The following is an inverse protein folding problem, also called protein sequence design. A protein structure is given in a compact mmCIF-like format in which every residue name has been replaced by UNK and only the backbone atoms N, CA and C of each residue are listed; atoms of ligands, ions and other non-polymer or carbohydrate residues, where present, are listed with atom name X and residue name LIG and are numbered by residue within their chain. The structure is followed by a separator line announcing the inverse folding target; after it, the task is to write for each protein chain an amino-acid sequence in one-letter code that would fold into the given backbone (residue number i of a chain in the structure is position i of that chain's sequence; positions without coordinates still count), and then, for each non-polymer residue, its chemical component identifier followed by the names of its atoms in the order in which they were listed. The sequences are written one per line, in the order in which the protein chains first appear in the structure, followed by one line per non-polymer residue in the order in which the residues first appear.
data_IF_857754175930
#
_entry.id   IF_857754175930
#
_cell.length_a   1.000
_cell.length_b   1.000
_cell.length_c   1.000
_cell.angle_alpha   90.00
_cell.angle_beta   90.00
_cell.angle_gamma   90.00
#
_symmetry.space_group_name_H-M   'P 1'
#
loop_
_entity.id
_entity.type
_entity.pdbx_description
1 polymer ?
#
# COMPACT_ATOMS: atom_id res chain seq x y z
N UNK A 1 -1.59 36.66 -36.24
CA UNK A 1 -0.45 35.60 -35.60
C UNK A 1 -1.45 34.45 -35.20
N UNK A 2 -2.30 33.44 -35.92
CA UNK A 2 -2.23 32.50 -34.97
C UNK A 2 -1.57 31.50 -35.50
N UNK A 3 -0.19 30.87 -34.29
CA UNK A 3 0.11 29.71 -34.33
C UNK A 3 -0.71 28.63 -34.66
N UNK A 4 -1.31 28.00 -35.70
CA UNK A 4 -1.42 26.81 -35.95
C UNK A 4 -0.60 26.07 -36.04
N UNK A 5 -1.65 25.00 -34.69
CA UNK A 5 -0.62 23.71 -33.59
C UNK A 5 -0.74 22.53 -35.03
N UNK A 6 -0.32 22.95 -35.89
CA UNK A 6 -0.38 21.98 -37.14
C UNK A 6 1.00 21.22 -36.66
N UNK A 7 0.98 19.98 -35.70
CA UNK A 7 1.70 19.28 -35.28
C UNK A 7 1.34 18.08 -34.08
N UNK A 8 -0.31 18.84 -33.97
CA UNK A 8 -1.34 17.78 -32.85
C UNK A 8 -1.98 16.80 -34.08
N UNK A 9 -1.85 16.68 -35.13
CA UNK A 9 -2.34 15.05 -36.07
C UNK A 9 -1.09 13.68 -35.89
N UNK A 10 -0.58 13.92 -35.06
CA UNK A 10 0.46 12.43 -34.90
C UNK A 10 0.80 11.88 -33.49
N UNK A 11 -0.30 12.12 -32.66
CA UNK A 11 -0.88 11.68 -31.80
C UNK A 11 -0.62 9.88 -31.76
N UNK A 12 0.04 9.68 -32.39
CA UNK A 12 1.24 7.94 -32.64
C UNK A 12 0.51 7.29 -31.69
N UNK A 13 -0.65 6.59 -32.04
CA UNK A 13 -1.40 4.93 -31.42
C UNK A 13 0.03 4.49 -30.21
N UNK A 14 1.10 4.97 -30.64
CA UNK A 14 2.33 4.19 -30.00
C UNK A 14 2.34 4.81 -28.57
N UNK A 15 2.48 6.49 -28.80
CA UNK A 15 2.64 7.41 -27.75
C UNK A 15 1.59 6.77 -26.49
N UNK A 16 0.17 7.05 -27.41
CA UNK A 16 -0.91 6.79 -26.20
C UNK A 16 -0.94 5.31 -25.68
N UNK A 17 -0.63 4.21 -25.81
CA UNK A 17 0.14 2.78 -25.61
C UNK A 17 1.15 3.20 -24.45
N UNK A 18 2.27 3.88 -24.51
CA UNK A 18 3.54 4.03 -23.89
C UNK A 18 2.90 5.02 -22.79
N UNK A 19 2.03 6.00 -23.03
CA UNK A 19 1.40 6.50 -22.12
C UNK A 19 0.87 5.57 -20.50
N UNK A 20 0.08 4.92 -21.68
CA UNK A 20 -1.57 4.13 -21.21
C UNK A 20 -0.30 3.28 -19.64
N UNK A 21 0.62 2.56 -20.55
CA UNK A 21 1.60 1.96 -19.88
C UNK A 21 2.13 2.53 -18.67
N UNK A 22 2.80 4.00 -18.72
CA UNK A 22 3.21 4.26 -17.72
C UNK A 22 2.03 4.71 -16.70
N UNK A 23 0.91 5.19 -17.13
CA UNK A 23 0.03 5.63 -15.88
C UNK A 23 -0.07 4.04 -14.58
N UNK A 24 -0.54 2.79 -16.27
CA UNK A 24 -0.70 1.48 -14.82
C UNK A 24 0.62 1.16 -14.38
N UNK A 25 1.50 1.57 -14.20
CA UNK A 25 2.65 0.92 -13.43
C UNK A 25 2.69 2.12 -12.63
N UNK A 26 2.09 2.72 -12.60
CA UNK A 26 2.64 4.36 -11.52
C UNK A 26 1.45 4.06 -10.81
N UNK A 27 0.04 3.46 -11.20
CA UNK A 27 -1.03 3.39 -10.24
C UNK A 27 -0.93 1.94 -9.68
N UNK A 28 -0.36 1.29 -10.64
CA UNK A 28 0.69 -0.35 -9.59
C UNK A 28 1.84 0.03 -8.31
N UNK A 29 2.09 0.60 -8.89
CA UNK A 29 3.39 1.13 -7.64
C UNK A 29 2.62 1.96 -6.63
N UNK A 30 1.38 2.50 -6.85
CA UNK A 30 0.59 3.25 -5.82
C UNK A 30 -0.26 2.74 -4.97
N UNK A 31 -0.54 1.42 -5.67
CA UNK A 31 -1.60 0.58 -5.12
C UNK A 31 -0.89 -0.65 -4.34
N UNK A 32 0.16 -0.67 -4.50
CA UNK A 32 1.45 -1.33 -3.80
C UNK A 32 1.78 -0.79 -2.89
N UNK A 33 2.59 0.54 -2.72
CA UNK A 33 2.86 1.06 -1.61
C UNK A 33 1.58 1.62 -0.86
N UNK A 34 0.58 2.29 -1.07
CA UNK A 34 -0.23 2.27 -0.10
C UNK A 34 -1.90 1.68 -0.40
N UNK A 35 -2.17 0.78 -1.06
CA UNK A 35 -3.68 0.30 -1.71
C UNK A 35 -3.90 -0.30 0.00
N UNK A 36 -3.11 -1.23 0.95
CA UNK A 36 -3.65 -1.74 1.88
C UNK A 36 -4.35 -0.69 3.18
N UNK A 37 -3.37 0.69 3.60
CA UNK A 37 -3.89 1.47 4.55
C UNK A 37 -4.64 2.24 4.08
N UNK A 38 -5.25 2.46 2.49
CA UNK A 38 -6.17 3.31 1.83
C UNK A 38 -7.33 2.26 1.55
N UNK A 39 -7.91 1.22 2.23
CA UNK A 39 -8.77 -0.25 1.59
C UNK A 39 -9.42 -0.25 3.31
N UNK A 40 -9.89 0.27 3.88
CA UNK A 40 -10.89 -0.58 4.97
C UNK A 40 -10.84 -1.61 5.18
N UNK A 41 -11.21 -2.63 4.70
CA UNK A 41 -11.23 -3.93 4.65
C UNK A 41 -9.68 -4.70 5.02
N UNK A 42 -8.67 -4.45 4.18
CA UNK A 42 -7.63 -4.50 4.88
C UNK A 42 -6.95 -4.24 6.42
N UNK A 43 -7.00 -2.84 6.57
CA UNK A 43 -6.77 -1.86 7.80
C UNK A 43 -7.93 -3.19 8.82
N UNK A 44 -8.80 -3.01 8.41
CA UNK A 44 -10.12 -4.01 9.78
C UNK A 44 -9.01 -5.43 9.73
N UNK A 45 -8.80 -6.08 8.66
CA UNK A 45 -8.22 -7.47 8.86
C UNK A 45 -7.19 -7.56 9.77
N UNK A 46 -6.08 -6.20 9.66
CA UNK A 46 -4.78 -6.00 10.03
C UNK A 46 -4.95 -5.62 11.48
N UNK A 47 -6.19 -4.92 11.98
CA UNK A 47 -6.25 -4.45 13.51
C UNK A 47 -6.77 -5.88 13.88
N UNK A 48 -7.52 -6.75 13.31
CA UNK A 48 -8.38 -8.18 14.24
C UNK A 48 -7.03 -8.83 13.90
N UNK A 49 -6.00 -9.07 13.15
CA UNK A 49 -5.12 -10.33 13.67
C UNK A 49 -3.65 -9.29 14.42
N UNK A 50 -3.72 -8.18 14.61
CA UNK A 50 -3.05 -7.41 15.39
C UNK A 50 -3.36 -7.40 16.73
N UNK A 51 -4.64 -7.37 16.61
CA UNK A 51 -5.36 -8.09 18.41
C UNK A 51 -5.31 -9.08 18.82
N UNK A 52 -5.34 -9.82 17.65
CA UNK A 52 -5.06 -11.52 18.42
C UNK A 52 -3.92 -11.29 18.61
N UNK A 53 -2.82 -11.45 18.14
CA UNK A 53 -1.48 -11.67 18.59
C UNK A 53 -1.38 -10.55 19.86
N UNK A 54 -1.80 -9.43 20.68
CA UNK A 54 -1.32 -8.34 21.60
C UNK A 54 -2.67 -9.18 22.59
N UNK A 55 -3.20 -10.29 22.77
CA UNK A 55 -4.26 -11.05 23.24
C UNK A 55 -5.30 -10.43 23.64
N UNK A 56 -6.10 -10.25 22.84
CA UNK A 56 -7.45 -9.70 22.22
C UNK A 56 -8.17 -8.09 22.48
N UNK A 57 -7.07 -7.02 22.94
CA UNK A 57 -7.53 -5.57 23.33
C UNK A 57 -6.88 -5.03 22.77
N UNK A 58 -8.05 -4.04 22.15
CA UNK A 58 -7.55 -2.92 21.01
C UNK A 58 -6.82 -1.69 21.42
N UNK A 59 -7.06 -1.52 22.84
CA UNK A 59 -5.76 -0.70 23.45
C UNK A 59 -4.31 -1.40 23.87
N UNK A 60 -3.71 -2.59 23.56
CA UNK A 60 -2.59 -3.07 24.06
C UNK A 60 -1.91 -3.67 22.44
N UNK A 61 -1.88 -2.82 21.39
CA UNK A 61 -0.95 -2.91 20.39
C UNK A 61 -1.23 -1.37 19.20
N UNK A 62 -0.26 -1.64 18.71
CA UNK A 62 -0.15 -0.22 17.55
C UNK A 62 -0.27 -1.10 16.36
N UNK A 63 -0.74 -0.72 15.44
CA UNK A 63 -0.46 -0.90 13.63
C UNK A 63 -0.10 -0.20 12.99
N UNK A 64 1.22 -0.31 12.51
CA UNK A 64 1.74 0.73 11.73
C UNK A 64 1.77 0.05 9.84
N UNK A 65 1.72 0.93 9.05
CA UNK A 65 2.11 0.94 7.78
C UNK A 65 3.54 1.04 7.29
N UNK A 66 4.32 0.14 7.33
CA UNK A 66 5.36 0.60 7.04
C UNK A 66 5.60 -0.01 5.22
N UNK A 67 6.05 1.38 4.55
CA UNK A 67 6.46 1.28 3.20
C UNK A 67 7.98 2.27 3.02
N UNK A 68 8.50 1.75 3.43
CA UNK A 68 10.50 2.65 4.03
C UNK A 68 10.88 2.19 2.75
N UNK A 69 11.49 2.84 1.97
CA UNK A 69 12.88 2.43 0.86
C UNK A 69 13.65 1.42 1.32
N UNK A 70 13.54 -0.07 0.84
CA UNK A 70 14.53 -1.03 1.30
C UNK A 70 14.04 -2.13 2.28
N UNK A 71 12.61 -1.84 2.56
CA UNK A 71 11.61 -3.26 3.00
C UNK A 71 10.14 -2.96 1.92
N UNK A 72 10.23 -4.32 2.06
CA UNK A 72 9.07 -5.06 1.44
C UNK A 72 7.48 -4.42 2.00
N UNK A 73 6.44 -3.48 1.67
CA UNK A 73 5.56 -2.54 2.10
C UNK A 73 4.44 -4.05 2.88
N UNK A 74 4.35 -3.78 4.51
CA UNK A 74 4.00 -4.60 4.98
C UNK A 74 3.04 -3.76 6.54
N UNK A 75 2.04 -4.45 7.39
CA UNK A 75 1.60 -4.27 8.21
C UNK A 75 2.73 -4.32 9.25
N UNK A 76 2.55 -3.40 10.37
CA UNK A 76 3.58 -3.83 11.25
C UNK A 76 2.93 -3.40 12.88
N UNK A 77 2.77 -4.66 13.51
CA UNK A 77 2.06 -4.87 14.70
C UNK A 77 3.05 -4.60 15.92
N UNK A 78 2.84 -3.74 16.64
CA UNK A 78 3.45 -3.80 18.20
C UNK A 78 2.37 -4.47 19.34
N UNK A 79 3.08 -5.20 19.88
CA UNK A 79 2.60 -5.11 21.69
C UNK A 79 2.74 -4.46 22.51
N UNK A 80 2.28 -3.23 23.21
CA UNK A 80 2.28 -2.00 23.71
C UNK A 80 2.89 -2.38 25.07
N UNK A 81 2.19 -3.80 25.42
CA UNK A 81 2.28 -4.30 26.97
C UNK A 81 3.92 -4.89 26.77
N UNK A 82 4.66 -5.14 25.97
CA UNK A 82 5.92 -5.63 26.06
C UNK A 82 6.64 -4.83 25.06
N UNK A 83 6.94 -3.60 25.05
CA UNK A 83 7.22 -3.03 24.23
C UNK A 83 9.21 -3.53 24.08
N UNK A 84 9.45 -4.39 24.86
CA UNK A 84 10.68 -4.42 24.69
C UNK A 84 10.85 -6.00 23.58
N UNK A 85 9.49 -6.18 22.79
CA UNK A 85 9.39 -7.28 21.58
C UNK A 85 9.54 -6.56 20.65
N UNK A 86 10.39 -7.06 19.47
CA UNK A 86 10.29 -6.52 18.43
C UNK A 86 8.89 -6.85 17.78
N UNK A 87 8.39 -5.87 16.62
CA UNK A 87 6.98 -5.70 15.74
C UNK A 87 7.15 -6.95 15.23
N UNK A 88 6.00 -7.30 14.72
CA UNK A 88 5.78 -8.42 13.89
C UNK A 88 5.48 -8.09 12.46
N UNK A 89 5.59 -8.09 11.27
CA UNK A 89 5.14 -8.24 10.13
C UNK A 89 3.92 -8.93 9.97
N UNK A 90 3.09 -8.48 9.61
CA UNK A 90 1.80 -9.24 9.32
C UNK A 90 1.82 -9.33 7.92
N UNK A 91 2.28 -8.92 7.01
CA UNK A 91 2.57 -8.73 5.61
C UNK A 91 1.95 -7.42 4.97
N UNK A 92 2.17 -8.16 3.38
CA UNK A 92 1.54 -6.63 2.93
C UNK A 92 -0.44 -7.09 2.53
N UNK A 93 -0.73 -8.08 2.63
CA UNK A 93 -2.05 -8.83 3.04
C UNK A 93 -1.75 -9.50 4.37
N UNK A 94 -2.63 -8.73 5.08
CA UNK A 94 -3.16 -9.76 6.41
C UNK A 94 -3.23 -11.05 5.94
N UNK A 95 -2.54 -12.40 6.37
CA UNK A 95 -3.01 -13.58 6.15
C UNK A 95 -4.84 -13.94 6.34
N UNK A 96 -5.58 -14.12 5.20
CA UNK A 96 -6.65 -14.46 5.09
C UNK A 96 -6.83 -16.20 5.64
N UNK A 97 -5.58 -16.51 5.95
CA UNK A 97 -5.67 -18.40 6.05
C UNK A 97 -4.25 -18.51 6.89
N UNK A 98 -3.71 -17.86 7.78
CA UNK A 98 -3.20 -18.19 8.60
C UNK A 98 -3.80 -18.54 10.24
#
# INVERSE_FOLDING_TARGET
MGVSATGQTGLSIRSVKSLFIVLVVCFGIGVYFYGPPVTPAFRSAANEACNEYAGGNFRSYQLDWMSAPGSTPHWSCWDERRPQKRAISLGWWVDPFS
#
